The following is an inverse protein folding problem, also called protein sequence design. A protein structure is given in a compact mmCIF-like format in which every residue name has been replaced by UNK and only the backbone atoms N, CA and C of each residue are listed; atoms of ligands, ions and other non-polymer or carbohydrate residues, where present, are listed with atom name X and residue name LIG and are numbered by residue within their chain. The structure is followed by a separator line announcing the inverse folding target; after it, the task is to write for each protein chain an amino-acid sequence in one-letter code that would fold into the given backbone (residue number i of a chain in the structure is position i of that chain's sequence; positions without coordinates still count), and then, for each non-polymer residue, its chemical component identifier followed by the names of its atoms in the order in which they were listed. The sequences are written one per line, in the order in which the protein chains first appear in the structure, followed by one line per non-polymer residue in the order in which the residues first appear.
data_IF_919311276384
#
_entry.id   IF_919311276384
#
_cell.length_a   1.000
_cell.length_b   1.000
_cell.length_c   1.000
_cell.angle_alpha   90.00
_cell.angle_beta   90.00
_cell.angle_gamma   90.00
#
_symmetry.space_group_name_H-M   'P 1'
#
loop_
_entity.id
_entity.type
_entity.pdbx_description
1 polymer ?
#
# COMPACT_ATOMS: atom_id res chain seq x y z
N UNK A 1 -75.06 53.42 25.93
CA UNK A 1 -74.34 52.71 27.08
C UNK A 1 -72.89 52.02 25.79
N UNK A 2 -71.88 52.79 25.94
CA UNK A 2 -70.92 52.05 25.12
C UNK A 2 -69.40 52.12 25.69
N UNK A 3 -69.27 51.25 26.04
CA UNK A 3 -67.65 50.47 26.20
C UNK A 3 -67.06 50.07 25.66
N UNK A 4 -66.38 50.35 24.45
CA UNK A 4 -64.76 49.21 23.76
C UNK A 4 -63.99 48.96 25.47
N UNK A 5 -63.95 47.84 24.76
CA UNK A 5 -62.41 47.13 25.49
C UNK A 5 -62.02 46.09 24.43
N UNK A 6 -60.96 47.46 23.64
CA UNK A 6 -60.06 45.92 23.13
C UNK A 6 -59.18 45.54 23.24
N UNK A 7 -59.11 44.14 22.85
CA UNK A 7 -58.09 42.76 23.78
C UNK A 7 -57.29 42.02 22.27
N UNK A 8 -56.53 42.96 21.94
CA UNK A 8 -55.74 42.12 20.95
C UNK A 8 -54.51 41.90 21.99
N UNK A 9 -54.37 40.17 21.36
CA UNK A 9 -52.84 40.13 21.80
C UNK A 9 -52.03 38.60 21.05
N UNK A 10 -51.12 38.71 19.73
CA UNK A 10 -50.55 38.13 19.73
C UNK A 10 -50.53 36.52 19.78
N UNK A 11 -50.64 35.23 19.10
CA UNK A 11 -50.47 34.33 18.47
C UNK A 11 -48.85 34.21 17.97
N UNK A 12 -48.07 33.06 17.58
CA UNK A 12 -47.60 32.62 18.21
C UNK A 12 -45.87 32.94 18.25
N UNK A 13 -45.08 32.83 19.43
CA UNK A 13 -44.01 32.55 19.58
C UNK A 13 -43.58 30.89 18.93
N UNK A 14 -43.57 31.05 17.33
CA UNK A 14 -42.70 29.67 17.09
C UNK A 14 -41.17 29.86 17.28
N UNK A 15 -41.06 29.23 18.37
CA UNK A 15 -39.69 28.21 18.72
C UNK A 15 -39.02 28.22 17.43
N UNK A 16 -38.60 28.77 16.76
CA UNK A 16 -37.30 28.82 15.64
C UNK A 16 -36.14 28.26 16.08
N UNK A 17 -36.26 26.70 16.49
CA UNK A 17 -35.12 26.23 17.07
C UNK A 17 -33.82 26.48 15.87
N UNK A 18 -33.19 27.30 16.11
CA UNK A 18 -31.75 27.34 14.96
C UNK A 18 -31.15 25.99 15.08
N UNK A 19 -31.47 25.61 14.17
CA UNK A 19 -30.59 24.24 13.90
C UNK A 19 -29.02 24.78 14.01
N UNK A 20 -28.49 23.64 15.06
CA UNK A 20 -26.85 23.94 15.14
C UNK A 20 -26.99 22.49 15.02
N UNK A 21 -27.61 21.65 13.90
CA UNK A 21 -26.85 20.42 13.83
C UNK A 21 -25.11 20.74 13.13
N UNK A 22 -24.50 21.24 14.54
CA UNK A 22 -22.98 20.64 14.08
C UNK A 22 -23.51 19.44 13.09
N UNK A 23 -23.16 18.93 12.10
CA UNK A 23 -22.86 17.87 11.27
C UNK A 23 -21.25 17.99 11.59
N UNK A 24 -20.51 17.29 12.52
CA UNK A 24 -19.15 16.79 12.60
C UNK A 24 -19.65 15.40 11.84
N UNK A 25 -18.91 16.53 10.90
CA UNK A 25 -18.32 15.99 9.32
C UNK A 25 -17.14 14.96 10.14
N UNK A 26 -17.55 13.74 10.73
CA UNK A 26 -16.16 13.29 10.99
C UNK A 26 -15.66 12.95 9.51
N UNK A 27 -14.52 13.94 8.93
CA UNK A 27 -13.20 13.44 8.24
C UNK A 27 -13.52 12.52 8.32
N UNK A 28 -13.38 10.76 8.55
CA UNK A 28 -13.27 9.92 8.62
C UNK A 28 -12.26 9.33 7.27
N UNK A 29 -11.12 10.20 7.45
CA UNK A 29 -9.69 10.36 6.33
C UNK A 29 -9.13 8.92 6.64
N UNK A 30 -9.70 7.94 6.17
CA UNK A 30 -9.39 6.64 5.83
C UNK A 30 -7.68 6.36 6.00
N UNK A 31 -7.02 6.13 7.07
CA UNK A 31 -5.40 6.45 7.05
C UNK A 31 -4.97 5.62 6.37
N UNK A 32 -4.34 5.62 5.82
CA UNK A 32 -3.04 5.21 5.00
C UNK A 32 -3.27 3.34 5.54
N UNK A 33 -3.36 2.61 4.55
CA UNK A 33 -3.54 1.31 5.65
C UNK A 33 -2.97 0.36 4.67
N UNK A 34 -1.96 -0.87 4.71
CA UNK A 34 -2.10 -1.95 3.47
C UNK A 34 -1.97 -3.29 5.22
N UNK A 35 -2.38 -4.36 3.96
CA UNK A 35 -2.16 -5.54 4.55
C UNK A 35 -1.77 -6.51 3.51
N UNK A 36 -0.99 -7.15 4.03
CA UNK A 36 0.35 -8.13 3.15
C UNK A 36 0.32 -9.22 3.75
N UNK A 37 -0.05 -10.35 2.77
CA UNK A 37 0.28 -11.91 3.24
C UNK A 37 1.44 -12.43 2.52
N UNK A 38 2.50 -12.79 3.08
CA UNK A 38 3.34 -13.93 2.89
C UNK A 38 3.11 -15.49 3.04
N UNK A 39 3.44 -15.95 1.88
CA UNK A 39 2.34 -17.66 1.62
C UNK A 39 4.56 -18.41 1.13
N UNK A 40 4.89 -18.41 1.89
CA UNK A 40 6.28 -19.36 1.66
C UNK A 40 6.30 -20.44 0.95
N UNK A 41 6.72 -20.79 -0.26
CA UNK A 41 6.36 -21.87 -1.57
C UNK A 41 7.32 -23.05 -1.08
N UNK A 42 7.38 -23.61 -0.05
CA UNK A 42 8.43 -24.69 0.54
C UNK A 42 7.47 -26.00 0.45
N UNK A 43 8.07 -26.78 -0.70
CA UNK A 43 6.98 -27.77 -1.27
C UNK A 43 7.95 -28.83 -0.98
N UNK A 44 9.38 -28.83 0.15
CA UNK A 44 10.04 -30.15 0.33
C UNK A 44 9.68 -30.20 1.84
N UNK A 45 9.03 -29.61 2.60
CA UNK A 45 8.90 -29.63 4.26
C UNK A 45 7.99 -28.86 4.37
N UNK A 46 6.73 -28.83 5.29
CA UNK A 46 5.76 -28.10 6.13
C UNK A 46 6.60 -28.22 7.46
N UNK A 47 6.61 -27.05 8.50
CA UNK A 47 6.48 -27.16 9.52
C UNK A 47 5.23 -27.02 10.26
N UNK A 48 4.26 -27.79 11.11
CA UNK A 48 3.42 -27.32 11.37
C UNK A 48 3.52 -26.35 12.05
N UNK A 49 4.32 -25.89 12.88
CA UNK A 49 4.45 -24.71 13.73
C UNK A 49 4.63 -23.34 13.06
N UNK A 50 4.60 -23.07 12.05
CA UNK A 50 5.22 -22.20 10.92
C UNK A 50 3.53 -21.96 10.47
N UNK A 51 2.87 -20.66 10.58
CA UNK A 51 1.91 -20.09 10.31
C UNK A 51 1.94 -20.82 8.61
N UNK A 52 1.07 -21.19 7.30
CA UNK A 52 1.00 -21.23 6.29
C UNK A 52 1.18 -19.81 5.38
N UNK A 53 0.16 -19.08 6.18
CA UNK A 53 0.29 -17.68 6.01
C UNK A 53 0.40 -16.74 6.43
N UNK A 54 1.84 -15.73 6.75
CA UNK A 54 1.69 -14.81 7.59
C UNK A 54 1.05 -13.35 6.99
N UNK A 55 0.33 -12.54 8.14
CA UNK A 55 0.00 -11.23 8.05
C UNK A 55 1.13 -10.28 8.82
N UNK A 56 0.78 -9.39 7.82
CA UNK A 56 1.69 -7.66 8.43
C UNK A 56 0.66 -6.66 7.99
N UNK A 57 0.45 -6.03 8.95
CA UNK A 57 0.01 -4.29 8.25
C UNK A 57 1.12 -3.73 8.40
N UNK A 58 1.16 -2.96 7.39
CA UNK A 58 1.48 -1.63 7.07
C UNK A 58 0.87 -0.35 7.43
N UNK A 59 1.53 0.72 8.35
CA UNK A 59 1.23 1.28 9.15
C UNK A 59 1.29 2.97 8.23
N UNK A 60 2.75 2.73 7.40
CA UNK A 60 2.30 3.92 6.48
C UNK A 60 2.71 3.51 5.16
N UNK A 61 2.04 4.23 4.31
CA UNK A 61 1.51 3.83 2.53
C UNK A 61 1.95 4.89 2.06
N UNK A 62 2.52 5.20 1.14
CA UNK A 62 2.75 6.29 0.89
C UNK A 62 3.65 6.55 -1.32
N UNK A 63 2.91 6.97 -1.98
CA UNK A 63 3.35 7.07 -3.08
C UNK A 63 4.09 8.82 -3.91
N UNK A 64 4.66 8.47 -4.72
CA UNK A 64 5.60 9.48 -5.61
C UNK A 64 5.64 8.99 -6.80
N UNK A 65 6.33 10.30 -7.64
CA UNK A 65 6.39 9.93 -9.35
C UNK A 65 8.05 10.61 -9.18
N UNK A 66 8.66 9.91 -9.92
CA UNK A 66 9.87 10.07 -10.35
C UNK A 66 10.18 10.01 -11.96
N UNK A 67 10.09 11.25 -12.79
CA UNK A 67 10.32 10.94 -14.12
C UNK A 67 8.66 10.51 -14.75
N UNK A 68 8.79 8.99 -15.21
CA UNK A 68 7.70 8.21 -16.04
C UNK A 68 7.32 7.35 -14.74
N UNK A 69 7.74 7.36 -13.50
CA UNK A 69 7.59 6.08 -12.94
C UNK A 69 7.17 6.70 -11.65
N UNK A 70 5.96 5.81 -11.15
CA UNK A 70 5.27 5.58 -9.80
C UNK A 70 6.41 4.83 -8.97
N UNK A 71 6.49 5.15 -7.81
CA UNK A 71 7.15 4.85 -6.30
C UNK A 71 6.05 4.58 -5.46
N UNK A 72 6.29 3.61 -4.53
CA UNK A 72 5.17 3.01 -3.60
C UNK A 72 5.83 2.88 -2.58
N UNK A 73 5.82 3.61 -1.27
CA UNK A 73 6.47 3.16 0.08
C UNK A 73 5.41 2.18 0.91
N UNK A 74 5.80 0.85 1.33
CA UNK A 74 4.55 0.82 2.63
C UNK A 74 5.98 0.19 4.03
N UNK A 75 5.29 0.55 5.08
CA UNK A 75 5.90 0.05 6.18
C UNK A 75 5.51 0.11 7.32
N UNK A 76 5.85 -0.68 8.29
CA UNK A 76 5.09 -0.81 9.79
C UNK A 76 6.63 -0.30 10.73
N UNK A 77 5.54 0.49 11.62
CA UNK A 77 6.51 0.83 12.48
C UNK A 77 7.42 2.17 11.72
N UNK A 78 8.31 2.68 12.95
CA UNK A 78 9.29 3.80 12.98
C UNK A 78 10.26 2.98 11.60
N UNK A 79 10.57 3.93 10.49
CA UNK A 79 12.01 3.64 9.88
C UNK A 79 13.24 3.84 10.32
N UNK A 80 13.19 4.37 11.61
CA UNK A 80 14.77 4.87 12.89
C UNK A 80 14.70 3.77 13.65
N UNK A 81 13.71 2.96 14.19
CA UNK A 81 13.59 2.65 15.37
C UNK A 81 14.86 1.36 15.62
N UNK A 82 15.18 0.93 16.52
CA UNK A 82 16.11 0.00 16.90
C UNK A 82 15.91 -1.19 17.15
N UNK A 83 15.01 -1.34 17.82
CA UNK A 83 14.01 -2.46 18.31
C UNK A 83 13.01 -2.70 17.41
N UNK A 84 12.37 -4.04 17.71
CA UNK A 84 10.53 -4.33 17.25
C UNK A 84 10.68 -5.16 15.62
N UNK A 85 9.88 -5.67 15.08
CA UNK A 85 9.47 -6.17 14.17
C UNK A 85 9.42 -5.19 12.93
N UNK A 86 10.62 -5.18 12.05
CA UNK A 86 10.07 -4.04 10.91
C UNK A 86 10.00 -4.39 9.45
N UNK A 87 8.86 -3.83 8.67
CA UNK A 87 8.65 -4.19 7.36
C UNK A 87 9.15 -2.83 6.77
N UNK A 88 9.59 -3.21 5.34
CA UNK A 88 9.42 -1.63 4.72
C UNK A 88 9.57 -2.81 3.18
N UNK A 89 8.57 -2.23 2.41
CA UNK A 89 7.89 -2.38 1.14
C UNK A 89 8.41 -1.36 -0.02
N UNK A 90 8.74 -1.56 -1.18
CA UNK A 90 9.37 -0.67 -2.18
C UNK A 90 8.62 -1.05 -3.40
N UNK A 91 7.67 -0.12 -4.51
CA UNK A 91 7.35 -0.93 -5.79
C UNK A 91 7.64 0.40 -6.67
N UNK A 92 8.47 0.23 -7.48
CA UNK A 92 8.45 1.06 -8.66
C UNK A 92 7.79 0.69 -10.11
N UNK A 93 7.47 1.09 -10.67
CA UNK A 93 6.41 0.27 -11.32
C UNK A 93 6.32 2.02 -12.95
N UNK A 94 6.15 1.56 -14.04
CA UNK A 94 6.50 2.12 -15.27
C UNK A 94 4.99 2.79 -15.43
N UNK A 95 4.88 4.56 -15.60
CA UNK A 95 4.30 5.01 -15.55
C UNK A 95 2.62 5.63 -14.55
N UNK A 96 1.90 6.34 -14.39
CA UNK A 96 0.78 6.81 -14.16
C UNK A 96 -0.49 5.81 -14.62
N UNK A 97 -1.32 5.52 -13.44
CA UNK A 97 -2.66 4.63 -14.15
C UNK A 97 -3.23 5.83 -14.77
N UNK A 98 -3.39 5.15 -16.44
CA UNK A 98 -3.77 5.81 -17.31
C UNK A 98 -5.93 5.66 -16.87
N UNK A 99 -6.58 6.82 -16.75
CA UNK A 99 -7.71 6.14 -16.07
C UNK A 99 -8.19 6.09 -14.75
N UNK A 100 -9.16 5.14 -14.37
CA UNK A 100 -9.29 4.75 -13.12
C UNK A 100 -8.62 3.78 -12.87
N UNK A 101 -8.42 2.78 -13.63
CA UNK A 101 -7.43 1.64 -13.01
C UNK A 101 -6.21 1.35 -13.89
N UNK A 102 -5.77 0.86 -13.84
CA UNK A 102 -4.36 -0.01 -14.74
C UNK A 102 -3.59 -1.23 -13.67
N UNK A 103 -3.08 -2.39 -14.63
CA UNK A 103 -2.79 -3.01 -14.32
C UNK A 103 -1.10 -3.17 -14.84
N UNK A 104 -0.41 -3.57 -13.62
CA UNK A 104 1.02 -3.33 -14.10
C UNK A 104 1.59 -5.13 -13.83
N UNK A 105 2.32 -5.28 -14.90
CA UNK A 105 3.11 -6.80 -14.65
C UNK A 105 4.45 -6.33 -14.16
N UNK A 106 4.50 -6.98 -13.38
CA UNK A 106 5.58 -7.30 -12.32
C UNK A 106 6.66 -8.12 -12.33
N UNK A 107 7.90 -7.24 -12.66
CA UNK A 107 9.30 -8.09 -13.05
C UNK A 107 10.35 -7.55 -12.25
N UNK A 108 11.58 -8.53 -12.50
CA UNK A 108 12.65 -8.50 -11.06
C UNK A 108 12.81 -7.33 -10.51
N UNK A 109 12.70 -6.19 -10.99
CA UNK A 109 12.98 -4.78 -10.63
C UNK A 109 12.00 -4.25 -9.52
N UNK A 110 10.80 -4.51 -10.40
CA UNK A 110 9.68 -4.03 -9.39
C UNK A 110 9.46 -3.97 -7.92
N UNK A 111 9.97 -5.19 -7.52
CA UNK A 111 9.91 -4.66 -5.65
C UNK A 111 10.82 -5.34 -4.97
N UNK A 112 11.50 -4.58 -3.88
CA UNK A 112 11.81 -4.57 -3.07
C UNK A 112 11.08 -4.64 -1.40
N UNK A 113 11.19 -5.77 -0.71
CA UNK A 113 10.86 -5.72 0.91
C UNK A 113 12.34 -6.04 1.31
N UNK A 114 11.94 -5.40 2.78
CA UNK A 114 13.27 -6.01 3.91
C UNK A 114 12.00 -6.19 4.93
N UNK A 115 12.59 -7.33 5.60
CA UNK A 115 11.44 -7.58 7.00
C UNK A 115 12.96 -7.65 7.93
N UNK A 116 12.82 -7.60 8.84
CA UNK A 116 13.25 -7.82 10.33
C UNK A 116 12.47 -7.98 10.92
N UNK A 117 12.67 -9.66 11.73
CA UNK A 117 11.86 -10.03 12.72
C UNK A 117 12.85 -10.65 13.89
N UNK A 118 12.47 -10.55 14.92
CA UNK A 118 13.55 -11.11 16.12
C UNK A 118 15.00 -10.84 15.88
N UNK A 119 15.40 -11.64 15.16
CA UNK A 119 16.81 -12.19 14.99
C UNK A 119 17.57 -12.40 13.67
N UNK A 120 16.68 -12.46 12.79
CA UNK A 120 16.44 -12.76 11.52
C UNK A 120 16.16 -11.39 9.99
N UNK A 121 16.75 -11.08 9.06
CA UNK A 121 17.18 -10.89 8.37
C UNK A 121 16.28 -11.29 6.74
N UNK A 122 15.00 -11.08 6.22
CA UNK A 122 14.36 -11.24 5.18
C UNK A 122 14.74 -10.28 4.35
N UNK A 123 14.74 -10.50 3.09
CA UNK A 123 14.93 -9.66 1.78
C UNK A 123 14.08 -10.31 0.66
N UNK A 124 13.67 -9.44 0.10
CA UNK A 124 12.54 -10.46 -0.61
C UNK A 124 12.65 -9.52 -2.10
N UNK A 125 12.96 -10.01 -3.21
CA UNK A 125 13.10 -9.49 -4.90
C UNK A 125 11.68 -9.89 -5.48
N UNK A 126 10.95 -9.36 -6.27
CA UNK A 126 10.20 -9.81 -7.22
C UNK A 126 10.99 -10.66 -8.07
N UNK A 127 10.07 -11.79 -8.64
CA UNK A 127 10.23 -12.21 -9.74
C UNK A 127 9.30 -12.06 -10.96
N UNK A 128 8.38 -12.24 -10.66
CA UNK A 128 7.21 -12.16 -11.76
C UNK A 128 5.76 -11.57 -10.88
N UNK A 129 4.38 -11.15 -11.26
CA UNK A 129 3.56 -10.74 -10.69
C UNK A 129 2.50 -9.79 -11.33
N UNK A 130 1.85 -9.68 -10.71
CA UNK A 130 0.96 -8.29 -10.63
C UNK A 130 0.43 -7.23 -9.89
N UNK A 131 0.12 -6.00 -10.12
CA UNK A 131 -0.26 -5.14 -9.18
C UNK A 131 -1.70 -4.45 -10.12
N UNK A 132 -2.73 -4.06 -9.25
CA UNK A 132 -3.38 -3.57 -9.99
C UNK A 132 -3.27 -2.18 -9.10
N UNK A 133 -3.98 -0.83 -9.47
CA UNK A 133 -3.50 0.21 -8.88
C UNK A 133 -4.81 1.44 -9.71
N UNK A 134 -5.33 1.64 -8.82
CA UNK A 134 -6.41 2.86 -8.92
C UNK A 134 -6.36 4.50 -8.58
N UNK A 135 -6.27 5.11 -8.96
CA UNK A 135 -6.49 6.73 -8.47
C UNK A 135 -7.52 7.19 -7.76
N UNK A 136 -7.52 7.27 -6.74
CA UNK A 136 -8.67 7.67 -5.68
C UNK A 136 -8.66 9.60 -5.62
N UNK A 137 -10.02 9.75 -5.22
CA UNK A 137 -10.08 11.17 -5.17
C UNK A 137 -8.94 11.76 -3.82
N UNK A 138 -8.75 12.76 -3.71
CA UNK A 138 -7.36 13.53 -3.38
C UNK A 138 -5.97 13.15 -3.03
N UNK A 139 -5.72 12.89 -4.20
CA UNK A 139 -4.04 12.31 -4.56
C UNK A 139 -4.03 10.81 -3.45
N UNK A 140 -4.51 9.97 -3.77
CA UNK A 140 -4.20 8.99 -2.89
C UNK A 140 -4.64 7.83 -3.88
N UNK A 141 -3.65 6.62 -4.24
CA UNK A 141 -3.41 5.22 -4.84
C UNK A 141 -4.33 4.02 -3.87
N UNK A 142 -5.24 3.65 -4.68
CA UNK A 142 -5.67 1.90 -4.11
C UNK A 142 -4.65 1.10 -4.92
N UNK A 143 -4.21 0.15 -4.34
CA UNK A 143 -3.85 -1.22 -5.11
C UNK A 143 -4.16 -2.49 -4.31
N UNK A 144 -4.17 -3.15 -5.04
CA UNK A 144 -3.84 -4.59 -4.79
C UNK A 144 -2.80 -5.46 -5.82
N UNK A 145 -1.97 -6.36 -4.99
CA UNK A 145 -1.01 -7.09 -5.75
C UNK A 145 -1.25 -8.84 -5.68
N UNK A 146 0.01 -9.57 -6.00
CA UNK A 146 0.03 -11.03 -5.98
C UNK A 146 1.26 -10.83 -6.65
N UNK A 147 2.57 -11.02 -6.45
CA UNK A 147 3.65 -11.14 -6.80
C UNK A 147 4.59 -12.45 -5.81
N UNK A 148 5.24 -13.34 -6.91
CA UNK A 148 5.70 -14.13 -6.48
C UNK A 148 7.71 -13.61 -6.30
N UNK A 149 8.34 -13.63 -5.33
CA UNK A 149 9.30 -12.96 -4.92
C UNK A 149 10.32 -14.42 -4.17
N UNK A 150 11.47 -13.89 -5.19
CA UNK A 150 13.08 -14.79 -4.34
C UNK A 150 12.72 -14.33 -2.50
N UNK A 151 12.90 -15.22 -1.88
CA UNK A 151 13.17 -14.68 -0.51
C UNK A 151 14.24 -15.25 -0.38
N UNK A 152 15.57 -14.34 0.93
CA UNK A 152 16.44 -14.43 1.54
C UNK A 152 16.61 -14.56 2.78
N UNK A 153 17.01 -15.02 3.61
CA UNK A 153 16.74 -14.92 5.18
C UNK A 153 18.67 -15.32 5.33
N UNK A 154 18.96 -14.18 6.23
CA UNK A 154 20.16 -14.21 6.83
C UNK A 154 19.63 -14.35 8.46
N UNK A 155 20.80 -15.26 8.72
CA UNK A 155 21.18 -15.11 10.24
C UNK A 155 22.42 -14.81 10.88
N UNK A 156 21.83 -14.15 11.58
CA UNK A 156 22.88 -12.67 12.32
C UNK A 156 24.17 -14.02 12.81
N UNK A 157 23.71 -14.97 13.30
CA UNK A 157 24.90 -15.34 14.17
C UNK A 157 25.69 -16.26 13.49
N UNK A 158 25.19 -17.17 12.41
CA UNK A 158 25.68 -18.18 11.42
C UNK A 158 26.09 -17.11 10.30
N UNK A 159 25.86 -16.62 9.96
CA UNK A 159 26.26 -16.54 8.90
C UNK A 159 25.82 -16.73 7.68
N UNK A 160 24.57 -17.84 7.73
CA UNK A 160 23.78 -18.50 6.85
C UNK A 160 23.07 -18.63 6.13
N UNK A 161 23.17 -18.07 4.63
CA UNK A 161 21.69 -17.66 3.88
C UNK A 161 20.84 -18.64 3.22
N UNK A 162 19.74 -18.68 3.70
CA UNK A 162 18.70 -19.42 2.47
C UNK A 162 17.68 -19.07 2.05
N UNK A 163 17.81 -19.31 0.54
CA UNK A 163 16.99 -18.79 -0.68
C UNK A 163 15.74 -19.36 -0.41
N UNK A 164 14.87 -19.01 -0.83
CA UNK A 164 13.37 -19.48 -1.08
C UNK A 164 12.34 -18.86 -2.08
N UNK A 165 11.17 -19.48 -2.26
CA UNK A 165 10.34 -18.45 -3.28
C UNK A 165 9.02 -18.04 -2.41
N UNK A 166 8.32 -16.99 -2.29
CA UNK A 166 7.13 -16.92 -1.21
C UNK A 166 6.31 -16.21 -2.25
N UNK A 167 5.10 -16.08 -1.77
CA UNK A 167 4.11 -15.91 -2.64
C UNK A 167 3.75 -14.26 -1.77
N UNK A 168 3.60 -13.46 -2.62
CA UNK A 168 3.30 -11.94 -1.92
C UNK A 168 1.83 -11.70 -2.22
N UNK A 169 0.96 -11.38 -1.29
CA UNK A 169 -0.20 -11.04 -1.64
C UNK A 169 -0.61 -9.95 -1.05
N UNK A 170 -1.64 -9.00 -1.21
CA UNK A 170 -2.19 -7.84 -0.24
C UNK A 170 -2.95 -7.01 -1.20
N UNK A 171 -3.48 -5.74 -0.34
CA UNK A 171 -3.80 -4.50 -0.65
C UNK A 171 -3.32 -3.37 0.18
N UNK A 172 -3.47 -2.06 -0.80
CA UNK A 172 -3.01 -0.78 0.08
C UNK A 172 -3.79 0.61 -0.43
N UNK A 173 -4.01 1.18 0.68
CA UNK A 173 -4.33 2.83 0.28
C UNK A 173 -3.28 3.36 0.30
N UNK A 174 -2.43 4.11 -0.79
CA UNK A 174 -1.13 5.17 -0.34
C UNK A 174 -1.36 6.47 -0.34
N UNK A 175 -1.15 7.52 0.37
CA UNK A 175 -0.97 9.11 0.02
C UNK A 175 0.11 9.38 -0.56
N UNK A 176 -0.12 10.77 -0.82
CA UNK A 176 1.46 11.21 -1.97
C UNK A 176 2.04 11.92 -0.88
N UNK A 177 3.44 11.53 -0.55
CA UNK A 177 4.26 11.76 -0.06
C UNK A 177 5.92 11.05 -0.41
N UNK A 178 6.37 12.02 -1.27
CA UNK A 178 7.64 11.86 -1.63
C UNK A 178 8.93 11.51 -0.80
N UNK A 179 8.91 12.46 1.04
CA UNK A 179 10.12 12.08 1.30
C UNK A 179 10.27 11.21 2.04
N UNK A 180 8.90 10.37 2.19
CA UNK A 180 8.69 9.20 3.12
C UNK A 180 8.65 7.96 2.21
N UNK A 181 8.16 8.20 0.78
CA UNK A 181 8.74 6.81 -0.45
C UNK A 181 10.26 7.07 -0.28
N UNK A 182 10.77 8.19 -0.47
CA UNK A 182 12.29 7.92 -0.67
C UNK A 182 13.14 7.36 0.27
N UNK A 183 12.52 7.53 1.91
CA UNK A 183 13.40 6.95 2.67
C UNK A 183 12.74 5.49 2.53
N UNK A 184 11.66 4.71 2.09
CA UNK A 184 11.37 3.44 2.53
C UNK A 184 12.38 2.88 1.25
N UNK A 185 12.13 3.44 -0.28
CA UNK A 185 13.24 3.17 -1.06
C UNK A 185 14.80 3.05 -0.87
N UNK A 186 15.30 3.83 -0.33
CA UNK A 186 16.62 3.71 0.29
C UNK A 186 16.74 2.02 1.08
N UNK A 187 16.48 2.70 2.19
CA UNK A 187 16.11 1.21 2.92
C UNK A 187 16.06 -0.31 2.39
N UNK A 188 14.68 -0.48 1.67
CA UNK A 188 14.46 -1.58 0.46
C UNK A 188 15.88 -1.68 -0.07
N UNK A 189 16.53 -1.05 -0.69
CA UNK A 189 17.68 -1.08 -1.56
C UNK A 189 19.04 -1.21 -1.11
N UNK A 190 19.15 -0.91 0.28
CA UNK A 190 20.41 -1.38 1.25
C UNK A 190 20.99 -2.55 0.94
N UNK A 191 22.20 -2.33 1.27
CA UNK A 191 23.35 -3.85 1.49
C UNK A 191 23.04 -4.76 0.29
N UNK A 192 22.82 -4.45 -1.28
CA UNK A 192 22.91 -5.00 -2.19
C UNK A 192 21.91 -5.38 -3.09
N UNK A 193 20.26 -4.92 -2.19
CA UNK A 193 19.03 -5.15 -3.10
C UNK A 193 18.96 -3.55 -4.41
N UNK A 194 19.57 -2.90 -4.23
CA UNK A 194 20.15 -2.11 -4.87
C UNK A 194 19.30 -2.35 -6.81
N UNK A 195 18.39 -1.63 -7.34
CA UNK A 195 17.49 -2.01 -8.01
C UNK A 195 18.72 -1.56 -8.97
N UNK A 196 18.98 -0.49 -9.63
CA UNK A 196 20.19 -0.01 -10.54
C UNK A 196 21.29 -0.88 -11.14
N UNK A 197 21.78 -1.94 -10.60
CA UNK A 197 23.14 -2.84 -10.84
C UNK A 197 22.87 -3.08 -12.66
N UNK A 198 23.97 -1.89 -12.99
CA UNK A 198 24.01 -2.31 -14.21
C UNK A 198 24.27 -3.61 -15.48
N UNK A 199 23.98 -4.55 -14.70
CA UNK A 199 23.84 -5.53 -14.98
C UNK A 199 23.42 -6.84 -16.31
N UNK A 200 21.92 -6.56 -16.35
CA UNK A 200 21.14 -7.07 -17.21
C UNK A 200 19.52 -6.02 -17.28
N UNK A 201 19.70 -5.33 -18.49
CA UNK A 201 18.96 -4.09 -18.86
C UNK A 201 17.85 -5.29 -19.91
N UNK A 202 17.04 -6.31 -19.18
CA UNK A 202 16.12 -7.14 -20.21
C UNK A 202 14.88 -5.68 -20.46
N UNK A 203 15.42 -5.24 -21.73
CA UNK A 203 14.63 -4.25 -22.07
C UNK A 203 13.42 -5.13 -22.52
N UNK A 204 12.49 -4.69 -21.30
CA UNK A 204 11.17 -5.38 -21.21
C UNK A 204 10.32 -4.62 -22.32
N UNK A 205 9.51 -4.87 -23.27
CA UNK A 205 9.14 -4.51 -24.25
C UNK A 205 7.72 -3.80 -23.29
N UNK A 206 7.61 -2.95 -23.74
CA UNK A 206 6.11 -2.09 -22.81
C UNK A 206 5.15 -3.26 -23.40
N UNK A 207 4.32 -3.80 -22.16
CA UNK A 207 3.02 -4.63 -22.78
C UNK A 207 1.90 -3.54 -23.00
N UNK A 208 1.62 -3.38 -24.54
CA UNK A 208 0.36 -2.47 -24.25
C UNK A 208 -0.52 -2.59 -23.10
N UNK A 209 -1.19 -1.70 -23.19
CA UNK A 209 -2.60 -1.92 -22.37
C UNK A 209 -3.53 -2.90 -22.91
N UNK A 210 -4.33 -3.89 -22.09
CA UNK A 210 -5.00 -4.63 -22.67
C UNK A 210 -6.39 -4.24 -22.28
N UNK A 211 -7.17 -3.23 -23.34
CA UNK A 211 -8.46 -2.77 -22.87
C UNK A 211 -9.03 -3.96 -22.55
N UNK A 212 -9.55 -4.37 -21.04
CA UNK A 212 -10.35 -5.10 -20.51
C UNK A 212 -12.13 -4.85 -21.16
N UNK A 213 -12.65 -5.43 -21.86
CA UNK A 213 -13.32 -5.36 -22.68
C UNK A 213 -14.33 -6.10 -21.50
N UNK A 214 -15.81 -5.30 -21.05
CA UNK A 214 -16.10 -6.45 -20.26
C UNK A 214 -17.49 -6.70 -21.03
N UNK A 215 -18.38 -7.90 -20.59
CA UNK A 215 -19.12 -8.52 -21.10
C UNK A 215 -20.43 -7.53 -21.95
N UNK A 216 -21.23 -7.19 -22.91
CA UNK A 216 -22.14 -6.48 -23.08
C UNK A 216 -23.34 -6.75 -22.44
N UNK A 217 -23.77 -5.77 -21.65
CA UNK A 217 -24.82 -5.82 -20.73
C UNK A 217 -26.04 -5.83 -21.86
N UNK A 218 -26.62 -6.83 -21.81
CA UNK A 218 -27.92 -7.08 -22.49
C UNK A 218 -28.98 -6.63 -21.55
#
# INVERSE_FOLDING_TARGET
MNVHRNGKSANPQHCVAWVALVAVTAVCGCAPVASLHFADLNFKRLDMSDPLITTVNADACSWAIEGDQIQIGLSNGRIDAESGDRMAMSFVLDGLPTGNEREYRVERRALRCYWHHAREHERFASLNGVVSIKLLPGERLAGRFRIMARKQVFHILTNWTTVGQTLLMGTFTAQQDADTVSSILVQTEKGGMDRSQKGNTIRGSIPRPREVVGPEVN
#
